data_IF_542027632582
#
_entry.id   IF_542027632582
#
_cell.length_a   1.000
_cell.length_b   1.000
_cell.length_c   1.000
_cell.angle_alpha   90.00
_cell.angle_beta   90.00
_cell.angle_gamma   90.00
#
_symmetry.space_group_name_H-M   'P 1'
#
loop_
_entity.id
_entity.type
_entity.pdbx_description
1 polymer ?
#
# COMPACT_ATOMS: atom_id res chain seq x y z
N UNK A 1 25.56 -21.69 16.24
CA UNK A 1 24.64 -21.36 16.59
C UNK A 1 23.27 -21.17 16.58
N UNK A 2 22.40 -21.36 17.59
CA UNK A 2 21.17 -21.67 17.41
C UNK A 2 20.32 -20.34 16.58
N UNK A 3 19.71 -21.12 15.33
CA UNK A 3 18.88 -20.22 14.04
C UNK A 3 17.88 -19.06 14.67
N UNK A 4 17.97 -19.02 16.69
CA UNK A 4 16.88 -18.18 17.41
C UNK A 4 17.39 -17.21 17.88
N UNK A 5 19.20 -17.82 18.71
CA UNK A 5 19.90 -16.42 18.81
C UNK A 5 20.12 -15.71 17.62
N UNK A 6 21.12 -15.76 16.48
CA UNK A 6 21.21 -15.48 15.19
C UNK A 6 20.03 -14.21 14.81
N UNK A 7 18.70 -14.75 14.58
CA UNK A 7 17.32 -13.93 14.41
C UNK A 7 17.38 -12.89 15.41
N UNK A 8 17.55 -13.36 16.74
CA UNK A 8 17.68 -12.11 17.68
C UNK A 8 18.63 -11.22 17.86
N UNK A 9 20.04 -11.20 17.68
CA UNK A 9 21.03 -10.36 17.14
C UNK A 9 21.16 -9.56 16.25
N UNK A 10 20.21 -10.11 14.82
CA UNK A 10 20.24 -9.06 13.65
C UNK A 10 19.12 -8.23 14.28
N UNK A 11 17.92 -8.36 14.63
CA UNK A 11 16.87 -7.77 15.55
C UNK A 11 17.20 -6.78 15.92
N UNK A 12 18.19 -7.06 16.87
CA UNK A 12 18.82 -6.10 18.67
C UNK A 12 19.97 -4.85 17.32
N UNK A 13 20.86 -5.24 16.57
CA UNK A 13 21.63 -4.53 15.48
C UNK A 13 21.08 -3.90 14.72
N UNK A 14 19.77 -4.23 14.07
CA UNK A 14 18.99 -3.26 13.16
C UNK A 14 18.30 -2.09 14.28
N UNK A 15 18.17 -2.49 15.64
CA UNK A 15 17.37 -1.48 16.52
C UNK A 15 18.60 -0.43 17.10
N UNK A 16 19.55 -0.70 16.55
CA UNK A 16 20.94 0.97 17.14
C UNK A 16 20.25 2.07 16.67
N UNK A 17 19.68 2.26 15.24
CA UNK A 17 18.75 3.37 15.57
C UNK A 17 17.44 3.34 16.40
N UNK A 18 17.83 4.80 17.19
CA UNK A 18 16.25 4.66 18.21
C UNK A 18 14.89 4.85 17.48
N UNK A 19 15.14 5.51 16.42
CA UNK A 19 13.80 5.14 15.59
C UNK A 19 13.27 3.72 15.07
N UNK A 20 14.64 3.01 14.63
CA UNK A 20 13.50 1.57 14.75
C UNK A 20 13.14 0.89 15.90
N UNK A 21 13.66 1.38 17.11
CA UNK A 21 13.44 1.09 18.13
C UNK A 21 11.98 1.31 18.23
N UNK A 22 11.71 2.44 18.74
CA UNK A 22 10.46 2.84 18.63
C UNK A 22 9.00 2.40 17.57
N UNK A 23 9.23 2.50 16.39
CA UNK A 23 8.50 1.57 14.92
C UNK A 23 8.15 0.13 16.02
N UNK A 24 9.08 -0.71 16.07
CA UNK A 24 9.15 -2.59 17.21
C UNK A 24 8.37 -2.46 18.24
N UNK A 25 8.83 -1.19 18.89
CA UNK A 25 7.94 -1.11 20.15
C UNK A 25 6.54 -0.85 20.29
N UNK A 26 6.10 0.27 19.42
CA UNK A 26 4.41 0.17 19.08
C UNK A 26 4.17 -0.65 18.32
N UNK A 27 4.41 -1.63 17.19
CA UNK A 27 4.26 -2.70 16.74
C UNK A 27 3.87 -4.07 17.51
N UNK A 28 4.72 -3.91 18.51
CA UNK A 28 4.71 -4.64 19.84
C UNK A 28 3.89 -4.21 20.74
N UNK A 29 3.82 -3.38 21.28
CA UNK A 29 2.44 -2.98 22.08
C UNK A 29 1.17 -2.79 21.61
N UNK A 30 1.02 -3.03 20.31
CA UNK A 30 -0.01 -2.55 19.58
C UNK A 30 -0.64 -3.89 19.41
N UNK A 31 -0.44 -5.33 19.36
CA UNK A 31 -0.28 -6.65 19.08
C UNK A 31 -0.99 -6.85 20.26
N UNK A 32 -0.48 -6.33 22.02
CA UNK A 32 -1.00 -6.87 23.18
C UNK A 32 -1.86 -6.19 23.86
N UNK A 33 -2.29 -4.48 23.13
CA UNK A 33 -3.93 -3.73 23.33
C UNK A 33 -4.65 -3.93 22.22
N UNK A 34 -4.24 -4.58 21.11
CA UNK A 34 -5.30 -5.03 20.28
C UNK A 34 -6.22 -6.18 20.66
N UNK A 35 -7.21 -6.18 20.81
CA UNK A 35 -8.00 -7.46 20.73
C UNK A 35 -8.86 -7.02 19.84
N UNK A 36 -9.00 -6.87 18.90
CA UNK A 36 -10.53 -6.54 17.96
C UNK A 36 -11.72 -7.42 18.84
N UNK A 37 -12.61 -6.85 19.04
CA UNK A 37 -13.90 -6.68 19.35
C UNK A 37 -14.57 -7.70 18.64
N UNK A 38 -14.58 -9.22 18.99
CA UNK A 38 -14.70 -10.29 17.47
C UNK A 38 -16.60 -9.93 16.92
N UNK A 39 -16.86 -9.21 17.69
CA UNK A 39 -18.60 -9.14 17.32
C UNK A 39 -18.09 -8.21 16.15
N UNK A 40 -17.57 -6.59 16.39
CA UNK A 40 -17.44 -6.11 16.08
C UNK A 40 -16.71 -6.27 14.05
N UNK A 41 -16.05 -7.38 14.32
CA UNK A 41 -15.27 -8.27 12.92
C UNK A 41 -16.05 -8.96 12.31
N UNK A 42 -16.99 -9.80 12.78
CA UNK A 42 -17.98 -10.39 12.26
C UNK A 42 -19.34 -9.36 11.56
N UNK A 43 -19.35 -8.25 12.03
CA UNK A 43 -20.59 -7.33 11.04
C UNK A 43 -19.56 -6.55 10.24
N UNK A 44 -18.63 -6.18 10.20
CA UNK A 44 -17.70 -5.36 9.17
C UNK A 44 -17.51 -6.55 7.89
N UNK A 45 -17.28 -7.70 7.99
CA UNK A 45 -17.01 -9.08 6.76
C UNK A 45 -18.69 -8.74 6.45
N UNK A 46 -19.62 -9.03 7.12
CA UNK A 46 -20.98 -9.19 6.76
C UNK A 46 -21.17 -8.12 6.09
N UNK A 47 -20.95 -6.36 6.35
CA UNK A 47 -20.95 -5.72 5.51
C UNK A 47 -20.23 -5.92 3.95
N UNK A 48 -18.88 -5.57 4.13
CA UNK A 48 -18.20 -6.06 3.21
C UNK A 48 -18.70 -6.76 2.27
N UNK A 49 -19.15 -8.05 2.51
CA UNK A 49 -19.57 -9.22 1.64
C UNK A 49 -21.17 -8.79 0.72
N UNK A 50 -21.52 -8.03 1.89
CA UNK A 50 -23.05 -7.35 0.91
C UNK A 50 -22.75 -6.28 0.00
N UNK A 51 -21.68 -5.35 0.05
CA UNK A 51 -21.28 -4.13 -0.83
C UNK A 51 -20.19 -4.49 -2.30
N UNK A 52 -19.74 -5.34 -2.13
CA UNK A 52 -18.21 -5.63 -2.67
C UNK A 52 -18.83 -5.82 -4.05
N UNK A 53 -17.84 -5.73 -5.06
CA UNK A 53 -17.83 -6.06 -6.45
C UNK A 53 -16.59 -6.17 -6.91
N UNK A 54 -15.96 -7.06 -7.86
CA UNK A 54 -15.00 -7.50 -8.34
C UNK A 54 -14.37 -6.43 -8.70
N UNK A 55 -13.14 -6.05 -8.69
CA UNK A 55 -11.85 -4.97 -9.70
C UNK A 55 -12.38 -5.29 -10.83
N UNK A 56 -12.38 -6.11 -11.25
CA UNK A 56 -12.63 -6.29 -13.31
C UNK A 56 -13.94 -5.96 -13.74
N UNK A 57 -15.26 -6.20 -12.68
CA UNK A 57 -16.20 -5.75 -12.99
C UNK A 57 -16.61 -3.86 -12.89
N UNK A 58 -15.50 -3.61 -11.56
CA UNK A 58 -15.15 -1.94 -11.38
C UNK A 58 -14.24 -1.52 -12.34
N UNK A 59 -13.43 -2.26 -13.08
CA UNK A 59 -12.76 -1.27 -14.21
C UNK A 59 -13.45 -1.45 -15.01
N UNK A 60 -14.09 -2.52 -15.75
CA UNK A 60 -14.55 -2.62 -17.18
C UNK A 60 -15.88 -1.77 -16.99
N UNK A 61 -16.66 -1.42 -15.81
CA UNK A 61 -17.96 -0.88 -15.66
C UNK A 61 -17.43 0.95 -16.02
N UNK A 62 -15.98 1.28 -15.95
CA UNK A 62 -15.44 2.35 -16.37
C UNK A 62 -14.43 2.86 -17.66
N UNK A 63 -14.12 1.76 -17.65
CA UNK A 63 -12.97 1.82 -18.90
C UNK A 63 -12.62 0.26 -19.23
N UNK A 64 -13.08 -0.60 -20.29
CA UNK A 64 -12.70 -1.52 -20.53
C UNK A 64 -11.59 -1.60 -21.63
N UNK A 65 -10.94 -1.13 -22.01
CA UNK A 65 -9.75 -0.74 -22.82
C UNK A 65 -8.64 -0.26 -22.19
N UNK A 66 -8.87 0.72 -21.19
CA UNK A 66 -7.96 0.90 -20.13
C UNK A 66 -7.53 -0.33 -19.03
N UNK A 67 -8.78 -1.27 -19.05
CA UNK A 67 -8.87 -2.56 -18.27
C UNK A 67 -7.95 -3.69 -18.86
N UNK A 68 -8.27 -3.52 -20.16
CA UNK A 68 -7.63 -4.59 -21.50
C UNK A 68 -6.06 -4.32 -21.46
N UNK A 69 -5.76 -2.93 -21.69
CA UNK A 69 -4.35 -2.55 -21.24
C UNK A 69 -3.28 -3.51 -20.07
N UNK A 70 -4.73 -3.19 -18.70
CA UNK A 70 -3.56 -3.48 -17.69
C UNK A 70 -3.57 -4.57 -17.45
N UNK A 71 -4.36 -5.24 -18.05
CA UNK A 71 -4.18 -7.02 -17.77
C UNK A 71 -2.75 -7.18 -18.87
N UNK A 72 -2.82 -6.79 -20.13
CA UNK A 72 -1.84 -6.90 -20.93
C UNK A 72 -0.49 -6.67 -20.42
N UNK A 73 -0.16 -5.89 -19.46
CA UNK A 73 0.76 -5.36 -19.08
C UNK A 73 1.20 -6.92 -18.21
N UNK A 74 0.59 -7.02 -17.03
CA UNK A 74 0.92 -7.78 -15.79
C UNK A 74 0.59 -9.10 -16.28
N UNK A 75 0.26 -9.82 -17.42
CA UNK A 75 0.59 -11.26 -18.10
C UNK A 75 1.74 -11.23 -18.36
N UNK A 76 2.85 -9.82 -18.66
CA UNK A 76 4.54 -10.24 -18.70
C UNK A 76 4.86 -10.23 -17.80
N UNK A 77 4.52 -8.78 -16.92
CA UNK A 77 4.99 -8.81 -15.42
C UNK A 77 5.14 -9.44 -14.47
N UNK A 78 4.11 -10.22 -14.51
CA UNK A 78 3.91 -11.47 -13.35
C UNK A 78 4.75 -12.33 -13.63
N UNK A 79 5.29 -12.87 -14.88
CA UNK A 79 6.05 -13.61 -15.50
C UNK A 79 7.59 -13.59 -14.71
N UNK A 80 7.81 -12.48 -15.32
CA UNK A 80 9.30 -12.11 -14.51
C UNK A 80 9.54 -11.48 -13.13
N UNK A 81 8.07 -11.12 -12.23
CA UNK A 81 8.16 -11.27 -11.05
C UNK A 81 8.42 -12.82 -10.54
N UNK A 82 7.87 -13.84 -10.88
CA UNK A 82 7.72 -14.74 -10.72
C UNK A 82 9.44 -15.30 -10.91
N UNK A 83 10.17 -15.08 -11.50
CA UNK A 83 11.43 -15.93 -11.85
C UNK A 83 12.82 -15.12 -10.40
N UNK A 84 12.13 -13.58 -10.37
CA UNK A 84 13.22 -12.78 -9.85
C UNK A 84 12.64 -13.15 -8.01
N UNK A 85 11.49 -13.47 -8.16
CA UNK A 85 10.68 -13.89 -6.24
C UNK A 85 11.70 -15.47 -6.51
N UNK A 86 11.57 -16.00 -7.09
CA UNK A 86 12.40 -17.77 -7.22
C UNK A 86 13.53 -17.64 -6.78
N UNK A 87 14.16 -16.09 -6.68
CA UNK A 87 16.08 -16.27 -6.23
C UNK A 87 15.71 -15.88 -4.99
N UNK A 88 14.89 -15.09 -4.19
CA UNK A 88 14.93 -15.18 -3.09
C UNK A 88 14.66 -16.27 -1.95
N UNK A 89 15.05 -16.14 -1.02
CA UNK A 89 14.86 -17.46 -0.05
C UNK A 89 14.14 -17.12 1.08
N UNK A 90 13.84 -15.72 1.14
CA UNK A 90 12.44 -15.76 2.09
C UNK A 90 11.01 -14.99 1.03
N UNK A 91 10.27 -15.86 1.95
CA UNK A 91 8.94 -14.74 1.52
C UNK A 91 8.85 -13.55 1.76
N UNK A 92 8.84 -12.47 0.84
CA UNK A 92 8.28 -11.38 1.10
C UNK A 92 6.92 -10.78 0.53
N UNK A 93 6.24 -9.92 1.02
CA UNK A 93 4.85 -9.63 0.57
C UNK A 93 5.09 -9.16 -1.19
N UNK A 94 3.58 -8.57 -1.23
CA UNK A 94 3.34 -9.04 -2.82
C UNK A 94 1.95 -9.11 -3.43
N UNK A 95 1.32 -9.03 -2.59
CA UNK A 95 -0.57 -9.55 -2.88
C UNK A 95 -1.40 -8.20 -3.13
N UNK A 96 -0.89 -7.34 -3.28
CA UNK A 96 -1.59 -6.09 -3.30
C UNK A 96 -2.67 -5.68 -4.53
N UNK A 97 -3.78 -4.88 -4.76
CA UNK A 97 -4.19 -4.84 -6.20
C UNK A 97 -3.95 -4.26 -6.66
N UNK A 98 -2.40 -4.29 -7.52
CA UNK A 98 -1.47 -3.54 -8.09
C UNK A 98 -2.41 -2.95 -9.57
N UNK A 99 -3.13 -4.23 -10.02
CA UNK A 99 -3.90 -4.13 -11.00
C UNK A 99 -4.71 -2.70 -11.37
N UNK A 100 -5.41 -2.66 -10.11
CA UNK A 100 -6.24 -1.33 -9.47
C UNK A 100 -5.31 -0.13 -9.70
N UNK A 101 -4.29 -0.16 -9.12
CA UNK A 101 -3.19 1.07 -9.20
C UNK A 101 -3.01 1.65 -10.39
N UNK A 102 -2.62 0.45 -11.24
CA UNK A 102 -2.46 1.32 -12.56
C UNK A 102 -3.28 1.73 -13.27
N UNK A 103 -4.69 0.87 -13.35
CA UNK A 103 -5.53 1.01 -13.59
C UNK A 103 -6.36 2.65 -13.66
N UNK A 104 -5.92 3.03 -12.48
CA UNK A 104 -6.58 4.47 -11.87
C UNK A 104 -5.80 5.30 -12.35
N UNK A 105 -4.40 5.15 -12.14
CA UNK A 105 -3.12 5.84 -12.66
C UNK A 105 -3.53 6.17 -14.38
N UNK A 106 -3.69 5.10 -14.78
CA UNK A 106 -3.56 5.23 -16.51
C UNK A 106 -5.25 5.85 -16.59
N UNK A 107 -6.06 6.01 -16.30
CA UNK A 107 -7.30 5.97 -16.75
C UNK A 107 -7.60 7.72 -16.39
N UNK A 108 -7.15 8.05 -15.03
CA UNK A 108 -7.32 9.39 -14.86
C UNK A 108 -6.16 10.52 -14.98
N UNK A 109 -5.10 9.56 -15.69
CA UNK A 109 -3.62 10.57 -15.55
C UNK A 109 -3.21 11.09 -14.71
N UNK A 110 -3.55 10.20 -13.42
CA UNK A 110 -2.97 10.70 -11.93
C UNK A 110 -1.68 10.93 -12.24
N UNK A 111 -1.08 11.84 -11.52
CA UNK A 111 0.51 12.54 -11.17
C UNK A 111 1.34 12.66 -10.49
N UNK A 112 0.50 12.98 -9.00
CA UNK A 112 1.37 12.86 -8.17
C UNK A 112 0.86 11.40 -6.88
N UNK A 113 1.87 10.40 -6.20
CA UNK A 113 0.42 9.52 -6.01
C UNK A 113 1.60 9.06 -4.71
N UNK A 114 1.15 8.39 -3.60
CA UNK A 114 1.84 7.99 -2.32
C UNK A 114 1.31 7.00 -2.09
N UNK A 115 1.92 5.75 -1.40
CA UNK A 115 1.45 4.66 -1.17
C UNK A 115 2.31 4.84 0.06
N UNK A 116 1.78 3.49 1.02
CA UNK A 116 2.90 2.87 2.05
C UNK A 116 2.37 1.20 2.32
N UNK A 117 3.48 0.89 2.53
CA UNK A 117 3.70 -0.92 2.44
C UNK A 117 4.28 -1.34 1.06
N UNK A 118 5.47 -0.89 0.62
CA UNK A 118 6.09 -1.45 -0.83
C UNK A 118 6.36 -2.83 -0.87
N UNK A 119 6.90 -3.51 0.10
CA UNK A 119 7.15 -4.80 0.22
C UNK A 119 8.32 -4.83 -0.84
N UNK A 120 8.03 -6.43 -1.71
CA UNK A 120 8.35 -6.55 -2.92
C UNK A 120 8.42 -5.48 -3.95
N UNK A 121 7.65 -4.48 -4.32
CA UNK A 121 7.59 -3.57 -4.77
C UNK A 121 6.14 -3.85 -6.21
N UNK A 122 5.06 -4.17 -5.96
CA UNK A 122 4.11 -5.04 -7.17
C UNK A 122 3.55 -3.51 -7.34
N UNK A 123 3.28 -2.88 -6.14
CA UNK A 123 2.08 -1.53 -6.29
C UNK A 123 2.97 -0.65 -6.97
N UNK A 124 4.73 -0.25 -6.03
CA UNK A 124 5.25 0.66 -6.57
C UNK A 124 5.60 0.27 -8.41
N UNK A 125 5.63 -0.69 -8.83
CA UNK A 125 6.04 -0.67 -10.38
C UNK A 125 4.75 -0.90 -11.40
N UNK A 126 3.88 -0.86 -10.64
CA UNK A 126 2.52 -1.05 -11.09
C UNK A 126 2.09 1.03 -11.49
N UNK A 127 2.50 1.62 -10.33
CA UNK A 127 2.12 2.95 -10.30
C UNK A 127 3.23 3.38 -11.54
N UNK A 128 4.43 3.13 -11.45
CA UNK A 128 5.51 3.80 -11.87
C UNK A 128 5.46 3.51 -13.35
N UNK A 129 5.02 2.29 -13.66
CA UNK A 129 4.88 1.99 -15.07
C UNK A 129 3.48 3.19 -15.53
N UNK A 130 2.49 2.92 -15.16
CA UNK A 130 1.37 3.95 -15.68
C UNK A 130 1.99 5.29 -15.56
N UNK A 131 3.12 5.73 -14.49
CA UNK A 131 3.30 7.56 -14.75
C UNK A 131 4.37 7.64 -15.94
N UNK A 132 4.98 6.17 -15.90
CA UNK A 132 5.94 6.32 -17.57
C UNK A 132 4.87 6.49 -18.53
N UNK A 133 4.38 6.05 -18.71
CA UNK A 133 3.13 5.98 -19.83
C UNK A 133 1.94 7.21 -20.32
N UNK A 134 2.07 7.64 -18.98
CA UNK A 134 1.42 9.31 -18.81
C UNK A 134 2.38 9.74 -19.29
N UNK A 135 4.01 9.83 -19.04
CA UNK A 135 4.95 10.64 -19.02
C UNK A 135 4.78 11.96 -18.19
N UNK A 136 4.15 11.57 -17.25
CA UNK A 136 4.64 12.63 -16.32
C UNK A 136 4.11 12.24 -14.68
N UNK A 137 4.54 12.57 -13.54
CA UNK A 137 4.11 12.14 -12.29
C UNK A 137 5.20 11.67 -11.35
N UNK A 138 5.06 11.10 -10.60
CA UNK A 138 5.82 10.77 -9.11
C UNK A 138 5.01 10.24 -8.21
N UNK A 139 5.91 9.09 -7.56
CA UNK A 139 5.52 8.07 -6.82
C UNK A 139 6.85 8.41 -5.12
N UNK A 140 5.70 8.90 -4.57
CA UNK A 140 6.56 8.76 -2.66
C UNK A 140 5.95 7.72 -2.37
N UNK A 141 6.91 6.78 -1.67
CA UNK A 141 6.51 5.27 -1.37
C UNK A 141 7.09 5.08 0.24
N UNK A 142 6.30 5.09 1.02
CA UNK A 142 6.35 4.19 2.74
C UNK A 142 6.54 3.55 2.97
N UNK A 143 8.09 2.83 3.18
CA UNK A 143 7.74 1.20 3.95
C UNK A 143 9.03 1.23 4.89
N UNK A 144 8.91 -0.25 5.58
CA UNK A 144 9.34 -0.57 7.33
C UNK A 144 10.00 -1.69 6.92
N UNK A 145 11.32 -1.76 6.71
CA UNK A 145 12.47 -3.17 6.27
C UNK A 145 11.90 -4.26 7.60
N UNK A 146 12.09 -5.74 6.90
CA UNK A 146 11.30 -6.60 7.58
C UNK A 146 12.72 -7.10 8.61
N UNK A 147 12.01 -7.20 9.94
CA UNK A 147 13.55 -6.74 10.72
C UNK A 147 14.02 -8.35 10.72
N UNK A 148 13.01 -9.47 10.37
CA UNK A 148 13.93 -10.70 10.83
C UNK A 148 14.57 -11.09 9.47
N UNK A 149 14.76 -10.28 8.39
CA UNK A 149 15.33 -10.90 7.31
C UNK A 149 16.74 -10.25 7.28
N UNK A 150 18.04 -11.15 7.11
CA UNK A 150 19.53 -9.90 6.83
C UNK A 150 19.00 -9.28 5.69
N UNK A 151 19.72 -8.15 5.70
CA UNK A 151 19.82 -7.14 4.72
C UNK A 151 18.18 -6.92 3.85
N UNK A 152 17.32 -7.04 5.05
CA UNK A 152 15.95 -6.34 4.34
C UNK A 152 15.81 -5.24 3.45
N UNK A 153 16.45 -4.10 3.72
CA UNK A 153 16.49 -3.02 2.33
C UNK A 153 16.62 -3.24 1.58
N UNK A 154 17.67 -4.00 1.13
CA UNK A 154 17.96 -4.43 -0.59
C UNK A 154 16.52 -5.00 -1.04
N UNK A 155 15.77 -5.93 -0.67
CA UNK A 155 14.10 -6.42 -1.01
C UNK A 155 12.92 -4.97 -1.24
N UNK A 156 13.25 -4.35 -0.63
CA UNK A 156 12.43 -3.61 -0.84
C UNK A 156 12.04 -3.03 -2.28
N UNK A 157 11.00 -2.99 -3.36
CA UNK A 157 11.12 -2.85 -4.18
C UNK A 157 11.49 -3.45 -5.66
N UNK A 158 12.28 -4.46 -5.42
CA UNK A 158 12.96 -5.23 -6.04
C UNK A 158 12.45 -5.37 -7.53
N UNK A 159 11.01 -5.40 -7.13
CA UNK A 159 10.15 -5.78 -8.48
C UNK A 159 10.53 -4.39 -9.44
N UNK A 160 10.92 -3.76 -8.69
CA UNK A 160 11.09 -2.06 -10.23
C UNK A 160 12.07 -1.99 -10.47
N UNK A 161 11.79 -1.60 -12.17
CA UNK A 161 12.96 -1.35 -12.58
C UNK A 161 13.99 -0.19 -12.53
N UNK A 162 14.99 -0.65 -12.50
CA UNK A 162 16.04 0.58 -12.56
C UNK A 162 15.48 2.13 -13.58
N UNK A 163 15.21 2.20 -14.46
CA UNK A 163 15.01 3.08 -15.72
C UNK A 163 13.16 3.92 -14.70
N UNK A 164 12.45 3.28 -14.20
CA UNK A 164 11.21 3.44 -13.37
C UNK A 164 11.56 4.10 -11.95
N UNK A 165 13.00 4.26 -11.65
CA UNK A 165 13.27 4.43 -10.14
C UNK A 165 13.36 6.31 -10.29
N UNK A 166 13.79 6.82 -11.60
CA UNK A 166 13.91 8.28 -11.70
C UNK A 166 12.15 9.39 -11.04
N UNK A 167 11.77 8.43 -11.23
CA UNK A 167 9.95 9.25 -10.69
C UNK A 167 9.75 8.81 -9.55
N UNK A 168 10.89 7.56 -8.61
CA UNK A 168 10.48 7.14 -7.50
C UNK A 168 11.29 7.85 -6.09
N UNK A 169 10.52 8.23 -5.06
CA UNK A 169 11.20 8.88 -3.65
C UNK A 169 10.58 7.82 -3.09
N UNK A 170 11.21 7.10 -2.25
CA UNK A 170 11.18 5.74 -1.34
C UNK A 170 12.18 6.16 -0.13
N UNK A 171 10.96 6.06 0.55
CA UNK A 171 11.56 5.97 2.12
C UNK A 171 11.44 4.73 2.90
N UNK A 172 12.63 4.50 3.83
CA UNK A 172 12.49 3.05 4.68
C UNK A 172 12.19 3.02 5.80
N UNK A 173 12.19 4.12 6.90
CA UNK A 173 11.86 4.48 8.24
C UNK A 173 10.55 3.90 8.86
N UNK A 174 9.50 3.86 7.68
CA UNK A 174 7.85 3.78 8.72
C UNK A 174 7.34 4.74 8.67
N UNK A 175 5.99 4.85 8.36
CA UNK A 175 5.06 5.51 8.00
C UNK A 175 4.87 6.73 9.60
N UNK A 176 5.88 6.52 10.35
CA UNK A 176 5.33 7.61 11.38
C UNK A 176 6.38 8.56 11.13
N UNK A 177 7.88 8.29 10.43
CA UNK A 177 8.70 8.80 10.07
C UNK A 177 8.48 9.61 8.68
N UNK A 178 8.35 8.75 7.85
CA UNK A 178 8.50 8.90 6.42
C UNK A 178 7.51 9.87 6.03
N UNK A 179 6.28 9.93 6.09
CA UNK A 179 5.25 10.58 5.46
C UNK A 179 5.11 11.94 6.09
N UNK A 180 6.34 12.54 7.26
CA UNK A 180 6.94 13.68 7.43
C UNK A 180 7.74 14.48 6.43
N UNK A 181 8.27 13.49 5.55
CA UNK A 181 9.24 13.68 4.41
C UNK A 181 9.15 13.90 3.37
N UNK A 182 7.33 13.91 3.27
CA UNK A 182 7.07 14.06 1.92
C UNK A 182 7.40 16.20 1.31
N UNK A 183 7.82 16.40 0.39
CA UNK A 183 8.66 17.35 0.14
C UNK A 183 7.29 18.56 -0.30
N UNK A 184 7.52 19.43 0.62
CA UNK A 184 6.46 20.44 0.19
C UNK A 184 6.30 21.03 -1.20
N UNK A 185 7.32 20.90 -2.22
CA UNK A 185 7.67 21.62 -3.14
C UNK A 185 7.09 20.67 -4.59
N UNK A 186 7.11 19.37 -3.98
CA UNK A 186 6.49 18.04 -4.67
C UNK A 186 4.73 18.49 -5.33
N UNK A 187 4.67 19.24 -4.28
CA UNK A 187 2.97 19.38 -4.43
C UNK A 187 2.07 19.89 -5.11
N UNK A 188 2.03 20.09 -6.30
CA UNK A 188 0.43 19.75 -6.94
C UNK A 188 -0.40 18.74 -6.06
N UNK A 189 -1.79 18.92 -5.54
CA UNK A 189 -2.28 18.21 -4.74
C UNK A 189 -2.17 16.38 -5.30
N UNK A 190 -2.09 15.58 -4.38
CA UNK A 190 -2.21 14.22 -4.32
C UNK A 190 -3.21 13.33 -4.53
N UNK A 191 -3.24 12.86 -6.04
CA UNK A 191 -3.78 12.23 -6.84
C UNK A 191 -4.83 11.42 -6.48
N UNK A 192 -3.84 10.14 -6.01
CA UNK A 192 -3.99 8.98 -5.29
C UNK A 192 -3.10 8.71 -4.27
N UNK A 193 -3.60 8.01 -2.95
CA UNK A 193 -3.20 7.40 -1.75
C UNK A 193 -3.56 5.78 -1.57
N UNK A 194 -2.42 5.36 -1.62
CA UNK A 194 -3.02 3.89 -1.02
C UNK A 194 -2.07 3.90 -0.10
N UNK A 195 -2.89 2.77 1.35
CA UNK A 195 -2.43 2.35 2.14
C UNK A 195 -2.81 0.53 2.38
N UNK A 196 -0.96 0.18 2.67
CA UNK A 196 -0.97 -1.56 2.94
C UNK A 196 -0.02 -2.11 4.06
N UNK A 197 -0.14 -0.61 4.85
CA UNK A 197 0.99 -0.48 5.47
C UNK A 197 0.68 -1.40 7.34
N UNK A 198 0.23 -0.81 7.91
CA UNK A 198 -0.21 -1.09 9.52
C UNK A 198 -1.96 -1.71 9.20
N UNK A 199 -2.04 -2.54 10.13
CA UNK A 199 -3.23 -2.90 10.65
C UNK A 199 -4.08 -2.22 11.50
N UNK A 200 -3.52 -1.56 12.09
CA UNK A 200 -3.92 -0.86 13.65
C UNK A 200 -5.09 0.42 12.97
N UNK A 201 -6.28 0.25 13.39
CA UNK A 201 -7.03 1.51 13.55
C UNK A 201 -6.18 2.37 13.32
N UNK A 202 -5.64 3.09 14.61
CA UNK A 202 -4.89 4.08 14.84
C UNK A 202 -3.84 4.46 14.16
N UNK A 203 -3.45 3.62 13.31
CA UNK A 203 -2.61 3.68 12.05
C UNK A 203 -2.70 5.20 10.79
N UNK A 204 -3.75 3.88 10.82
CA UNK A 204 -4.84 4.17 9.81
C UNK A 204 -5.29 5.82 9.43
N UNK A 205 -5.93 5.91 10.52
CA UNK A 205 -6.67 7.24 11.35
C UNK A 205 -5.61 8.80 11.19
N UNK A 206 -4.53 7.77 12.08
CA UNK A 206 -2.95 9.16 11.54
C UNK A 206 -2.49 9.32 10.49
N UNK A 207 -2.25 8.44 9.88
CA UNK A 207 -1.89 8.50 8.41
C UNK A 207 -2.58 9.19 7.60
N UNK A 208 -4.18 8.89 7.75
CA UNK A 208 -4.81 9.81 7.19
C UNK A 208 -5.44 11.12 7.65
N UNK A 209 -5.19 11.54 8.32
CA UNK A 209 -4.72 12.70 9.09
C UNK A 209 -3.26 13.64 8.34
N UNK A 210 -2.47 13.23 8.24
CA UNK A 210 -1.35 13.82 7.24
C UNK A 210 -1.47 14.01 6.22
N UNK A 211 -2.07 12.88 5.48
CA UNK A 211 -2.34 12.90 3.82
C UNK A 211 -3.21 13.58 3.92
N UNK A 212 -4.52 14.07 4.23
CA UNK A 212 -5.58 14.70 3.64
C UNK A 212 -5.04 16.08 3.48
N UNK A 213 -3.81 16.73 4.04
CA UNK A 213 -3.42 17.97 4.13
C UNK A 213 -3.36 18.16 2.57
N UNK A 214 -2.45 17.34 1.76
CA UNK A 214 -1.66 16.71 0.26
C UNK A 214 -3.02 16.73 -0.58
N UNK A 215 -3.94 16.14 -0.56
CA UNK A 215 -4.88 15.34 -1.14
C UNK A 215 -5.53 16.79 -2.13
N UNK A 216 -5.77 16.20 -3.50
CA UNK A 216 -6.70 16.94 -4.16
C UNK A 216 -8.06 16.97 -4.14
N UNK A 217 -8.95 17.39 -4.94
CA UNK A 217 -10.45 17.85 -4.73
C UNK A 217 -10.85 16.51 -5.51
N UNK A 218 -9.91 15.80 -6.33
CA UNK A 218 -10.84 14.29 -7.39
C UNK A 218 -9.73 13.30 -6.95
N UNK A 219 -8.60 13.39 -5.75
CA UNK A 219 -8.04 12.40 -5.12
C UNK A 219 -8.54 10.83 -5.07
N UNK A 220 -8.24 10.33 -5.23
CA UNK A 220 -8.57 8.39 -4.91
C UNK A 220 -7.67 8.49 -3.38
N UNK A 221 -8.51 7.62 -2.50
CA UNK A 221 -7.97 6.90 -1.33
C UNK A 221 -8.28 5.14 -1.33
N UNK A 222 -7.35 4.76 -1.07
CA UNK A 222 -7.29 3.24 -1.38
C UNK A 222 -6.92 2.60 -0.33
N UNK A 223 -7.63 2.07 0.71
CA UNK A 223 -6.99 0.96 1.71
C UNK A 223 -7.17 -0.27 1.24
N UNK A 224 -6.11 -1.20 1.33
CA UNK A 224 -6.29 -2.53 1.55
C UNK A 224 -6.59 -3.19 2.63
N UNK A 225 -6.84 -4.26 2.83
CA UNK A 225 -7.15 -5.36 3.91
C UNK A 225 -8.13 -4.57 4.85
N UNK A 226 -8.94 -4.17 4.35
CA UNK A 226 -10.57 -3.33 5.01
C UNK A 226 -11.22 -4.44 5.64
N UNK A 227 -11.20 -5.76 5.41
CA UNK A 227 -11.61 -6.51 6.39
C UNK A 227 -11.09 -6.95 7.81
N UNK A 228 -9.87 -6.44 7.94
CA UNK A 228 -9.32 -6.36 9.23
C UNK A 228 -9.46 -6.07 10.34
N UNK A 229 -10.39 -4.66 10.19
CA UNK A 229 -10.02 -3.85 10.86
C UNK A 229 -11.62 -2.76 10.86
N UNK A 230 -11.91 -1.78 11.32
CA UNK A 230 -13.54 -1.15 10.84
C UNK A 230 -12.99 0.07 10.67
N UNK A 231 -11.76 0.17 10.42
CA UNK A 231 -11.34 1.68 9.87
C UNK A 231 -12.03 2.21 8.94
N UNK A 232 -12.31 1.56 7.56
CA UNK A 232 -12.60 2.06 6.59
C UNK A 232 -14.46 2.14 6.75
N UNK A 233 -15.29 1.34 7.01
CA UNK A 233 -16.25 1.30 7.91
C UNK A 233 -17.02 2.16 8.66
N UNK A 234 -15.95 3.28 9.24
CA UNK A 234 -16.31 4.07 10.18
C UNK A 234 -15.77 5.78 8.96
N UNK A 235 -15.13 5.08 7.89
CA UNK A 235 -14.51 6.49 7.99
C UNK A 235 -15.51 6.93 7.08
N UNK A 236 -16.04 5.81 6.07
CA UNK A 236 -17.18 5.97 5.16
C UNK A 236 -18.74 6.13 5.82
N UNK A 237 -18.89 6.04 7.37
CA UNK A 237 -20.24 6.09 7.38
C UNK A 237 -19.83 7.44 8.26
N UNK A 238 -19.29 8.06 9.03
CA UNK A 238 -19.24 9.18 9.57
C UNK A 238 -18.78 10.42 8.75
N UNK A 239 -18.22 10.07 8.01
CA UNK A 239 -17.45 11.02 6.41
C UNK A 239 -18.62 10.63 5.53
N UNK A 240 -19.38 12.39 5.04
CA UNK A 240 -20.05 11.90 4.10
C UNK A 240 -19.14 12.00 2.64
N UNK A 241 -19.23 11.09 1.83
CA UNK A 241 -18.11 11.07 0.88
C UNK A 241 -19.11 10.49 -0.13
N UNK A 242 -18.64 11.34 -1.27
CA UNK A 242 -19.76 11.55 -2.36
C UNK A 242 -19.61 9.92 -3.21
N UNK A 243 -18.47 9.78 -2.90
CA UNK A 243 -18.06 8.08 -4.00
C UNK A 243 -17.23 6.95 -2.71
N UNK A 244 -17.57 6.03 -2.59
CA UNK A 244 -17.07 4.93 -2.23
C UNK A 244 -17.12 3.59 -3.05
N UNK A 245 -16.34 2.87 -3.37
CA UNK A 245 -16.99 1.60 -3.38
C UNK A 245 -15.82 0.52 -2.52
N UNK A 246 -16.45 -0.65 -2.09
CA UNK A 246 -15.86 -1.89 -1.68
C UNK A 246 -15.01 -2.69 -3.08
N UNK A 247 -14.18 -3.30 -2.96
CA UNK A 247 -13.58 -4.00 -3.86
C UNK A 247 -13.16 -5.72 -3.62
N UNK A 248 -13.21 -6.35 -4.11
CA UNK A 248 -12.48 -7.54 -3.92
C UNK A 248 -11.93 -8.05 -5.29
N UNK A 249 -10.32 -8.32 -4.59
CA UNK A 249 -9.51 -8.87 -5.03
C UNK A 249 -8.75 -10.40 -4.77
N UNK A 250 -8.78 -10.98 -5.80
CA UNK A 250 -8.93 -12.86 -4.93
C UNK A 250 -9.66 -13.25 -3.34
N UNK A 251 -8.94 -13.43 -2.37
CA UNK A 251 -9.42 -13.55 -1.02
C UNK A 251 -9.61 -11.93 -0.46
N UNK A 252 -9.00 -10.79 -0.52
CA UNK A 252 -8.87 -10.05 -0.07
C UNK A 252 -10.22 -8.60 -0.39
N UNK A 253 -10.27 -7.56 0.82
CA UNK A 253 -11.34 -6.69 -0.08
C UNK A 253 -9.97 -5.33 0.31
N UNK A 254 -10.64 -4.69 -0.70
CA UNK A 254 -10.00 -3.05 -0.45
C UNK A 254 -11.45 -2.13 -0.40
N UNK A 255 -11.18 -1.16 -0.01
CA UNK A 255 -11.85 -0.06 0.10
C UNK A 255 -11.28 1.51 -0.86
N UNK A 256 -12.47 2.10 -1.83
CA UNK A 256 -11.50 2.97 -2.63
C UNK A 256 -12.39 4.22 -2.20
N UNK A 257 -11.87 5.01 -2.04
CA UNK A 257 -13.01 6.54 -2.01
C UNK A 257 -12.48 7.59 -2.73
N UNK A 258 -13.62 8.27 -3.58
CA UNK A 258 -13.49 9.34 -4.66
C UNK A 258 -13.52 10.61 -3.73
N UNK A 259 -12.95 11.68 -3.86
CA UNK A 259 -13.24 13.16 -3.02
C UNK A 259 -14.15 13.61 -4.04
#
# INVERSE_FOLDING_TARGET
MNKKLFELFYVFKQNLKLQKLQVNINKVFNKFISLPNFIQNKKNIEWIKNEYISIEEYAKKIDEVIWSETLAYFNNFEKKSKEIMRRIDFKLGGGGAYHLLYFLTRKYSLSNIIETGVASGFTSAAILEALRKNKNGLLFSSDYPYPKIPNCEKYIGILVNEELRKNWLLHIEGDEFNLNKIPINWVGKVDLFHYDSSKWFRDKKRTLKIISKYLSKNAFIVFDDIQDDLFFYYLVNKTKYSYFQILKFKNKYLGIIKL
#
